data_IF_808926555886
#
_entry.id   IF_808926555886
#
_cell.length_a   1.000
_cell.length_b   1.000
_cell.length_c   1.000
_cell.angle_alpha   90.00
_cell.angle_beta   90.00
_cell.angle_gamma   90.00
#
_symmetry.space_group_name_H-M   'P 1'
#
loop_
_entity.id
_entity.type
_entity.pdbx_description
1 polymer ?
#
# COMPACT_ATOMS: atom_id res chain seq x y z
N UNK A 1 -18.15 -7.51 12.61
CA UNK A 1 -17.42 -6.68 11.58
C UNK A 1 -16.99 -5.47 11.08
N UNK A 2 -15.88 -4.34 11.54
CA UNK A 2 -16.16 -2.95 10.75
C UNK A 2 -14.77 -2.86 10.07
N UNK A 3 -14.98 -2.26 8.91
CA UNK A 3 -14.28 -1.47 7.80
C UNK A 3 -13.12 -0.47 8.58
N UNK A 4 -11.91 0.01 8.43
CA UNK A 4 -11.14 0.92 9.46
C UNK A 4 -11.61 2.21 9.07
N UNK A 5 -11.87 2.92 7.46
CA UNK A 5 -12.81 3.90 7.41
C UNK A 5 -13.84 4.28 7.78
N UNK A 6 -14.91 3.26 8.45
CA UNK A 6 -15.85 2.86 9.43
C UNK A 6 -16.00 3.42 10.35
N UNK A 7 -14.67 3.35 11.69
CA UNK A 7 -14.09 3.63 12.57
C UNK A 7 -14.36 5.08 12.74
N UNK A 8 -14.49 5.57 13.90
CA UNK A 8 -14.53 7.32 14.86
C UNK A 8 -13.67 6.97 15.69
N UNK A 9 -13.39 9.02 15.79
CA UNK A 9 -12.48 9.10 17.26
C UNK A 9 -11.52 8.16 17.22
N UNK A 10 -11.27 8.00 18.73
CA UNK A 10 -10.45 7.41 19.23
C UNK A 10 -9.65 5.96 18.84
N UNK A 11 -10.34 5.22 17.96
CA UNK A 11 -10.71 3.74 17.45
C UNK A 11 -9.93 3.97 16.19
N UNK A 12 -10.54 4.59 15.44
CA UNK A 12 -9.85 5.27 14.16
C UNK A 12 -8.35 5.15 14.31
N UNK A 13 -8.22 6.33 14.90
CA UNK A 13 -6.51 7.13 15.15
C UNK A 13 -5.52 5.66 15.19
N UNK A 14 -6.17 4.89 16.37
CA UNK A 14 -5.11 3.61 16.84
C UNK A 14 -5.07 2.99 16.03
N UNK A 15 -6.29 2.31 15.18
CA UNK A 15 -6.07 1.47 14.42
C UNK A 15 -5.40 1.72 12.80
N UNK A 16 -5.20 3.35 12.37
CA UNK A 16 -5.15 3.28 11.47
C UNK A 16 -3.12 3.99 11.96
N UNK A 17 -2.64 4.21 12.71
CA UNK A 17 -1.51 4.75 13.41
C UNK A 17 -0.84 2.96 13.32
N UNK A 18 -1.53 2.09 13.99
CA UNK A 18 -1.41 0.27 14.01
C UNK A 18 -0.82 0.10 12.89
N UNK A 19 -1.98 -0.02 11.73
CA UNK A 19 -1.76 -0.26 10.06
C UNK A 19 -0.82 0.61 9.41
N UNK A 20 -0.34 1.42 9.49
CA UNK A 20 0.61 2.38 8.91
C UNK A 20 2.32 1.89 9.14
N UNK A 21 2.27 1.58 10.76
CA UNK A 21 3.34 1.11 11.21
C UNK A 21 3.64 -0.37 10.40
N UNK A 22 2.48 -1.03 10.17
CA UNK A 22 2.45 -2.86 10.02
C UNK A 22 2.95 -2.52 8.36
N UNK A 23 2.18 -1.74 7.66
CA UNK A 23 2.49 -1.84 6.44
C UNK A 23 3.96 -1.01 6.14
N UNK A 24 4.07 0.19 6.88
CA UNK A 24 5.28 0.73 6.56
C UNK A 24 6.34 -0.10 6.41
N UNK A 25 6.76 -1.28 7.45
CA UNK A 25 7.37 -2.30 8.05
C UNK A 25 7.48 -3.42 6.89
N UNK A 26 6.25 -3.68 5.92
CA UNK A 26 5.48 -4.72 5.12
C UNK A 26 6.46 -3.97 3.55
N UNK A 27 6.27 -3.00 3.10
CA UNK A 27 7.48 -2.71 2.15
C UNK A 27 8.17 -2.24 1.71
N UNK A 28 9.10 -2.01 3.20
CA UNK A 28 10.84 -2.06 3.66
C UNK A 28 11.04 -3.48 3.65
N UNK A 29 10.57 -4.04 4.15
CA UNK A 29 11.06 -5.85 4.03
C UNK A 29 10.56 -6.35 2.94
N UNK A 30 10.12 -5.83 2.26
CA UNK A 30 9.66 -6.39 0.53
C UNK A 30 10.71 -6.05 -0.28
N UNK A 31 11.54 -4.92 -0.15
CA UNK A 31 12.15 -4.27 -0.77
C UNK A 31 11.08 -3.49 -2.02
N UNK A 32 9.71 -3.50 -2.09
CA UNK A 32 8.76 -2.63 -2.54
C UNK A 32 9.43 -1.01 -2.72
N UNK A 33 9.71 -0.18 -1.94
CA UNK A 33 10.53 1.08 -1.70
C UNK A 33 11.01 0.98 -2.76
N UNK A 34 12.41 0.04 -2.69
CA UNK A 34 13.56 0.15 -3.19
C UNK A 34 13.16 0.28 -4.80
N UNK A 35 12.46 -0.70 -5.47
CA UNK A 35 11.69 -0.67 -6.56
C UNK A 35 10.85 0.19 -7.46
N UNK A 36 10.27 1.26 -6.46
CA UNK A 36 9.31 1.88 -6.46
C UNK A 36 10.36 3.11 -7.36
N UNK A 37 11.55 3.79 -6.51
CA UNK A 37 12.12 4.32 -6.81
C UNK A 37 13.37 4.54 -7.61
N UNK A 38 13.22 3.39 -8.44
CA UNK A 38 14.70 3.12 -9.39
C UNK A 38 14.46 4.21 -10.57
N UNK A 39 15.73 5.25 -10.83
CA UNK A 39 15.61 6.56 -11.59
C UNK A 39 15.88 5.67 -13.20
N UNK A 40 15.33 6.37 -14.16
CA UNK A 40 15.23 6.70 -15.42
C UNK A 40 16.73 6.82 -15.89
N UNK A 41 17.16 5.76 -17.32
CA UNK A 41 18.20 5.34 -17.31
C UNK A 41 18.34 6.43 -18.29
N UNK A 42 19.37 7.68 -17.84
CA UNK A 42 19.30 8.92 -18.66
C UNK A 42 20.84 9.14 -19.11
N UNK A 43 20.81 9.29 -20.57
CA UNK A 43 22.30 9.86 -21.14
C UNK A 43 22.81 10.89 -21.36
N UNK A 44 21.97 12.25 -20.58
CA UNK A 44 22.30 13.59 -20.76
C UNK A 44 22.12 14.29 -22.27
N UNK A 45 21.58 13.44 -22.70
CA UNK A 45 21.63 14.08 -24.58
C UNK A 45 20.06 13.96 -24.65
N UNK A 46 19.09 13.52 -24.01
CA UNK A 46 17.79 13.27 -24.24
C UNK A 46 17.02 14.64 -24.79
N UNK A 47 16.35 14.63 -25.84
CA UNK A 47 15.38 16.02 -25.65
C UNK A 47 14.80 16.10 -24.08
N UNK A 48 14.04 17.00 -23.74
CA UNK A 48 12.99 17.10 -22.82
C UNK A 48 11.67 16.26 -23.47
N UNK A 49 11.46 15.74 -24.43
CA UNK A 49 10.08 15.38 -24.61
C UNK A 49 10.87 13.75 -24.32
N UNK A 50 12.14 13.26 -24.58
CA UNK A 50 12.22 12.03 -24.88
C UNK A 50 12.77 11.69 -23.56
N UNK A 51 13.40 12.40 -22.39
CA UNK A 51 13.61 12.28 -20.85
C UNK A 51 12.13 12.22 -20.12
N UNK A 52 11.15 12.77 -20.62
CA UNK A 52 10.15 12.93 -19.98
C UNK A 52 9.47 11.25 -20.19
N UNK A 53 9.20 11.27 -21.43
CA UNK A 53 9.29 10.08 -22.16
C UNK A 53 9.81 8.56 -20.83
N UNK A 54 11.49 8.54 -21.17
CA UNK A 54 11.52 8.11 -20.32
C UNK A 54 11.32 7.71 -19.10
N UNK A 55 11.08 8.81 -18.01
CA UNK A 55 10.74 9.39 -17.15
C UNK A 55 9.33 8.57 -16.77
N UNK A 56 8.58 8.50 -17.63
CA UNK A 56 7.36 7.74 -17.41
C UNK A 56 7.30 6.24 -17.71
N UNK A 57 8.25 5.40 -18.41
CA UNK A 57 8.26 4.25 -19.00
C UNK A 57 8.60 3.44 -17.62
N UNK A 58 9.63 4.50 -17.00
CA UNK A 58 10.56 3.52 -16.34
C UNK A 58 9.69 4.20 -14.97
N UNK A 59 8.98 4.85 -14.79
CA UNK A 59 8.01 5.04 -13.67
C UNK A 59 6.69 4.07 -13.65
N UNK A 60 6.17 3.75 -14.89
CA UNK A 60 5.19 2.16 -15.01
C UNK A 60 5.78 0.91 -14.62
N UNK A 61 7.46 1.08 -15.13
CA UNK A 61 8.04 -0.32 -15.04
C UNK A 61 8.34 -0.33 -13.38
N UNK A 62 8.94 0.70 -12.94
CA UNK A 62 8.51 0.54 -11.22
C UNK A 62 7.41 -0.22 -10.22
N UNK A 63 6.41 0.52 -11.35
CA UNK A 63 4.83 0.37 -10.39
C UNK A 63 5.00 -1.28 -10.43
N UNK A 64 5.04 -1.62 -12.17
CA UNK A 64 5.03 -3.22 -12.31
C UNK A 64 5.88 -3.87 -11.09
N UNK A 65 7.33 -4.22 -11.12
CA UNK A 65 7.80 -4.50 -10.03
C UNK A 65 7.43 -4.62 -8.72
N UNK A 66 7.18 -3.23 -8.03
CA UNK A 66 6.70 -3.08 -6.73
C UNK A 66 5.24 -3.66 -6.59
N UNK A 67 4.38 -4.03 -7.91
CA UNK A 67 2.86 -4.94 -7.26
C UNK A 67 3.65 -6.47 -7.27
N UNK A 68 4.79 -6.52 -8.13
CA UNK A 68 4.76 -7.98 -8.46
C UNK A 68 5.48 -8.59 -7.06
N UNK A 69 6.39 -7.49 -6.85
CA UNK A 69 7.12 -8.33 -5.11
C UNK A 69 6.25 -8.00 -3.92
N UNK A 70 4.81 -7.17 -4.07
CA UNK A 70 3.86 -7.38 -3.08
C UNK A 70 2.95 -8.10 -3.16
N UNK A 71 2.76 -8.40 -4.01
CA UNK A 71 1.52 -9.69 -4.72
C UNK A 71 1.69 -11.51 -4.95
N UNK A 72 3.27 -11.63 -5.34
CA UNK A 72 3.79 -12.63 -6.03
C UNK A 72 4.58 -13.14 -4.57
N UNK A 73 5.77 -12.18 -5.00
CA UNK A 73 7.02 -12.91 -4.04
C UNK A 73 6.72 -12.41 -2.62
N UNK A 74 6.00 -11.64 -2.22
CA UNK A 74 6.00 -11.24 -0.63
C UNK A 74 4.66 -11.44 -0.07
N UNK A 75 3.60 -12.00 -1.26
CA UNK A 75 2.08 -12.20 -0.73
C UNK A 75 2.10 -12.59 0.28
N UNK A 76 2.33 -13.36 1.23
CA UNK A 76 2.19 -13.59 2.71
C UNK A 76 2.49 -12.92 4.00
N UNK A 77 3.46 -11.70 3.39
CA UNK A 77 3.43 -10.59 3.97
C UNK A 77 2.49 -9.43 4.20
N UNK A 78 2.10 -9.42 2.72
CA UNK A 78 0.75 -8.83 2.77
C UNK A 78 -0.38 -9.28 3.16
N UNK A 79 -0.80 -10.58 3.02
CA UNK A 79 -1.46 -11.03 3.87
C UNK A 79 -1.81 -11.19 5.02
N UNK A 80 -0.43 -11.16 5.82
CA UNK A 80 -0.68 -10.51 7.59
C UNK A 80 -0.96 -9.32 7.94
N UNK A 81 -0.96 -8.01 6.54
CA UNK A 81 -1.37 -6.94 6.89
C UNK A 81 -2.77 -6.77 6.72
N UNK A 82 -3.67 -7.86 5.95
CA UNK A 82 -5.24 -7.25 5.13
C UNK A 82 -5.65 -7.46 6.68
N UNK A 83 -5.57 -8.18 7.52
CA UNK A 83 -6.58 -7.84 8.97
C UNK A 83 -7.01 -6.88 9.63
N UNK A 84 -5.79 -5.90 9.10
CA UNK A 84 -5.41 -4.54 9.82
C UNK A 84 -6.55 -3.71 8.83
N UNK A 85 -7.28 -3.83 8.30
CA UNK A 85 -8.23 -3.19 7.16
C UNK A 85 -9.47 -3.21 8.25
N UNK A 86 -9.60 -4.42 9.04
CA UNK A 86 -10.53 -4.66 9.87
C UNK A 86 -11.05 -4.56 11.35
N UNK A 87 -11.99 -4.48 12.10
CA UNK A 87 -11.91 -4.52 13.28
C UNK A 87 -12.95 -5.89 13.41
N UNK A 88 -12.93 -6.74 14.42
CA UNK A 88 -13.42 -8.11 14.40
C UNK A 88 -13.90 -7.89 15.89
N UNK A 89 -15.13 -8.03 15.58
CA UNK A 89 -16.44 -8.01 16.60
C UNK A 89 -15.92 -9.33 17.73
N UNK A 90 -15.93 -9.49 19.40
CA UNK A 90 -15.57 -10.36 20.35
C UNK A 90 -16.22 -11.40 19.63
N UNK A 91 -15.71 -12.35 19.32
CA UNK A 91 -15.81 -13.97 18.97
C UNK A 91 -15.95 -14.16 17.62
N UNK A 92 -16.19 -13.29 16.78
CA UNK A 92 -16.07 -13.47 15.42
C UNK A 92 -14.97 -14.13 14.30
N UNK A 93 -14.65 -14.87 13.63
CA UNK A 93 -13.43 -15.45 12.84
C UNK A 93 -13.19 -14.68 12.24
N UNK A 94 -11.56 -14.97 11.71
CA UNK A 94 -11.20 -14.04 11.17
C UNK A 94 -11.61 -14.72 9.35
N UNK A 95 -12.45 -13.24 7.95
CA UNK A 95 -12.67 -13.26 6.99
C UNK A 95 -11.64 -13.96 6.25
N UNK A 96 -12.63 -14.35 5.50
CA UNK A 96 -11.47 -15.20 3.98
C UNK A 96 -10.56 -14.02 3.39
N UNK A 97 -9.70 -13.89 2.69
CA UNK A 97 -8.46 -13.03 2.16
C UNK A 97 -9.29 -12.39 1.52
N UNK A 98 -10.77 -12.81 0.43
CA UNK A 98 -11.04 -11.93 -0.37
C UNK A 98 -11.94 -10.73 0.73
N UNK A 99 -12.06 -10.96 1.15
CA UNK A 99 -12.96 -9.85 2.20
C UNK A 99 -12.25 -8.99 2.74
N UNK A 100 -10.89 -9.63 3.15
CA UNK A 100 -10.29 -8.62 3.74
C UNK A 100 -9.64 -7.70 2.40
N UNK A 101 -9.04 -8.31 1.36
CA UNK A 101 -8.80 -7.69 0.18
C UNK A 101 -10.02 -6.58 -0.08
N UNK A 102 -10.54 -6.71 -0.32
CA UNK A 102 -12.12 -5.77 -0.64
C UNK A 102 -12.15 -4.78 -0.01
N UNK A 103 -11.99 -4.91 2.06
CA UNK A 103 -11.49 -3.42 2.62
C UNK A 103 -10.76 -3.01 2.46
N UNK A 104 -9.37 -3.32 2.52
CA UNK A 104 -8.27 -3.12 1.68
C UNK A 104 -8.51 -2.18 0.57
N UNK A 105 -9.01 -2.44 -0.25
CA UNK A 105 -9.48 -1.43 -2.04
C UNK A 105 -10.71 -0.76 -1.73
N UNK A 106 -11.35 -0.53 -0.62
CA UNK A 106 -12.40 0.21 -0.59
C UNK A 106 -11.32 1.69 0.54
N UNK A 107 -10.50 0.92 1.42
CA UNK A 107 -9.86 2.09 2.62
C UNK A 107 -8.79 2.74 1.45
N UNK A 108 -8.15 2.17 0.63
CA UNK A 108 -6.88 3.06 -0.49
C UNK A 108 -7.47 3.45 -1.41
N UNK A 109 -9.09 3.71 -1.36
CA UNK A 109 -10.42 4.50 -2.42
C UNK A 109 -10.39 5.41 -1.65
N UNK A 110 -10.22 5.40 -0.49
CA UNK A 110 -11.17 6.77 0.45
C UNK A 110 -9.73 7.95 0.05
N UNK A 111 -9.85 9.49 -0.27
CA UNK A 111 -9.02 9.97 0.16
C UNK A 111 -8.37 10.75 1.41
N UNK A 112 -9.84 10.87 1.87
CA UNK A 112 -9.15 11.11 3.49
C UNK A 112 -8.54 10.27 4.51
N UNK A 113 -8.80 9.15 4.34
CA UNK A 113 -8.19 7.88 4.44
C UNK A 113 -6.85 8.01 3.90
N UNK A 114 -6.54 7.87 2.42
CA UNK A 114 -5.17 7.94 2.45
C UNK A 114 -4.30 8.97 2.34
N UNK A 115 -4.93 10.38 2.92
CA UNK A 115 -4.47 11.51 3.19
C UNK A 115 -3.55 11.45 4.50
N UNK A 116 -4.62 11.12 5.29
CA UNK A 116 -4.20 10.46 6.42
C UNK A 116 -2.74 9.55 6.92
N UNK A 117 -3.02 8.51 6.19
CA UNK A 117 -2.33 7.40 6.09
C UNK A 117 -0.97 7.67 5.86
N UNK A 118 -1.27 8.90 4.52
CA UNK A 118 0.20 8.92 4.41
C UNK A 118 1.15 9.75 5.07
N UNK A 119 0.19 10.66 5.90
CA UNK A 119 1.17 11.47 7.02
C UNK A 119 1.69 10.62 7.86
N UNK A 120 1.21 9.52 7.96
CA UNK A 120 1.97 8.69 9.36
C UNK A 120 3.10 7.79 8.46
N UNK A 121 3.41 8.18 7.05
CA UNK A 121 4.37 6.58 6.66
C UNK A 121 5.50 7.71 6.20
#
# INVERSE_FOLDING_TARGET
MKEIIDLEGKEYLAKTYKLAKAYKQCIVDTGAVAAATQPAPLTGNETPEEKAKKIAEQGAKNAEEMMRMIYEEHADMTEKVLPLFVVLDKGEELPPTRKLAAAMSRALSDDDFMAFLKSLM
#
